data_IF_533052086326
#
_entry.id   IF_533052086326
#
_cell.length_a   1.000
_cell.length_b   1.000
_cell.length_c   1.000
_cell.angle_alpha   90.00
_cell.angle_beta   90.00
_cell.angle_gamma   90.00
#
_symmetry.space_group_name_H-M   'P 1'
#
loop_
_entity.id
_entity.type
_entity.pdbx_description
1 polymer ?
#
# COMPACT_ATOMS: atom_id res chain seq x y z
N UNK A 1 -4.81 7.36 -10.08
CA UNK A 1 -5.01 6.25 -10.62
C UNK A 1 -3.74 6.61 -11.89
N UNK A 2 -3.87 7.54 -12.48
CA UNK A 2 -3.51 8.63 -13.67
C UNK A 2 -2.08 8.78 -13.42
N UNK A 3 -1.42 9.06 -11.71
CA UNK A 3 0.17 9.28 -11.40
C UNK A 3 1.50 7.78 -11.46
N UNK A 4 0.20 6.91 -10.98
CA UNK A 4 1.07 5.45 -11.75
C UNK A 4 1.12 4.60 -12.72
N UNK A 5 -0.22 4.99 -13.57
CA UNK A 5 0.32 4.40 -14.66
C UNK A 5 1.29 5.07 -15.70
N UNK A 6 1.41 6.42 -15.47
CA UNK A 6 2.38 7.08 -16.22
C UNK A 6 3.75 7.09 -16.11
N UNK A 7 3.81 6.68 -14.59
CA UNK A 7 4.86 6.93 -14.13
C UNK A 7 5.75 5.18 -14.23
N UNK A 8 6.65 5.58 -15.30
CA UNK A 8 7.19 3.63 -16.14
C UNK A 8 8.55 4.25 -15.60
N UNK A 9 9.15 5.00 -15.27
CA UNK A 9 11.00 4.63 -14.74
C UNK A 9 10.98 4.90 -13.14
N UNK A 10 12.15 4.70 -12.99
CA UNK A 10 12.52 4.44 -11.34
C UNK A 10 13.89 4.95 -11.40
N UNK A 11 14.03 5.71 -10.08
CA UNK A 11 15.30 5.85 -9.84
C UNK A 11 15.25 6.01 -8.03
N UNK A 12 16.86 5.92 -7.53
CA UNK A 12 17.08 5.99 -6.22
C UNK A 12 16.92 7.44 -5.95
N UNK A 13 16.46 7.87 -4.78
CA UNK A 13 16.30 9.25 -4.06
C UNK A 13 16.56 8.98 -2.64
N UNK A 14 16.43 10.00 -1.72
CA UNK A 14 16.99 9.92 -0.47
C UNK A 14 16.39 10.70 0.65
N UNK A 15 15.82 10.10 1.48
CA UNK A 15 14.72 10.95 2.37
C UNK A 15 15.50 12.12 3.05
N UNK A 16 15.07 13.45 3.07
CA UNK A 16 16.02 14.38 3.78
C UNK A 16 14.80 15.46 4.19
N UNK A 17 13.59 14.89 4.44
CA UNK A 17 12.44 15.18 5.58
C UNK A 17 11.42 14.74 5.61
N UNK A 18 10.68 15.15 6.26
CA UNK A 18 9.24 14.70 6.91
C UNK A 18 8.14 15.41 7.02
N UNK A 19 6.95 15.08 5.69
CA UNK A 19 5.74 15.34 5.52
C UNK A 19 4.61 15.26 6.98
N UNK A 20 4.06 15.64 7.90
CA UNK A 20 3.06 15.88 8.48
C UNK A 20 1.92 16.19 7.86
N UNK A 21 1.24 15.24 7.82
CA UNK A 21 -0.21 15.09 7.60
C UNK A 21 -0.75 14.06 8.07
N UNK A 22 -2.38 14.30 8.94
CA UNK A 22 -3.08 13.56 9.11
C UNK A 22 -2.57 12.72 10.73
N UNK A 23 -1.81 13.20 11.62
CA UNK A 23 -1.17 12.70 12.85
C UNK A 23 -0.01 11.58 12.39
N UNK A 24 0.46 11.30 11.20
CA UNK A 24 1.83 10.64 11.02
C UNK A 24 2.64 11.40 9.95
N UNK A 25 3.99 11.60 10.32
CA UNK A 25 5.36 12.52 9.75
C UNK A 25 6.04 11.40 8.73
N UNK A 26 5.45 11.45 7.32
CA UNK A 26 6.10 10.40 6.69
C UNK A 26 7.25 10.82 5.52
N UNK A 27 8.05 10.12 4.56
CA UNK A 27 9.29 10.57 4.73
C UNK A 27 8.76 11.18 3.40
N UNK A 28 10.06 12.53 2.87
CA UNK A 28 9.77 13.35 1.70
C UNK A 28 11.35 12.70 0.90
N UNK A 29 11.11 12.57 -0.20
CA UNK A 29 12.11 11.68 -0.60
C UNK A 29 12.77 12.63 -1.70
N UNK A 30 13.92 13.10 -1.46
CA UNK A 30 14.61 13.78 -2.85
C UNK A 30 15.69 13.16 -4.29
N UNK A 31 15.28 13.36 -5.17
CA UNK A 31 15.37 12.41 -6.41
C UNK A 31 15.55 13.62 -7.49
N UNK A 32 17.15 12.90 -8.45
CA UNK A 32 17.78 13.54 -9.92
C UNK A 32 16.91 13.18 -11.02
N UNK A 33 16.62 14.03 -11.42
CA UNK A 33 16.69 13.52 -13.25
C UNK A 33 16.94 14.53 -14.07
N UNK A 34 17.31 13.92 -15.35
CA UNK A 34 18.23 15.30 -16.38
C UNK A 34 19.23 16.19 -15.64
N UNK A 35 19.84 16.11 -14.06
CA UNK A 35 20.05 17.05 -12.97
C UNK A 35 19.34 17.79 -12.65
N UNK A 36 17.75 17.86 -12.53
CA UNK A 36 17.09 18.43 -12.29
C UNK A 36 16.14 17.78 -10.30
N UNK A 37 16.65 18.33 -9.73
CA UNK A 37 15.89 17.81 -8.33
C UNK A 37 14.34 18.05 -8.42
N UNK A 38 13.73 17.17 -7.54
CA UNK A 38 12.67 16.84 -7.56
C UNK A 38 12.40 16.50 -6.06
N UNK A 39 11.48 16.52 -5.52
CA UNK A 39 11.56 16.15 -4.26
C UNK A 39 9.73 16.04 -4.02
N UNK A 40 8.80 14.19 -3.69
CA UNK A 40 7.93 13.87 -3.35
C UNK A 40 8.18 13.09 -1.98
N UNK A 41 6.91 12.49 -1.65
CA UNK A 41 6.49 12.56 -0.04
C UNK A 41 5.66 10.67 -0.15
N UNK A 42 6.21 9.75 0.18
CA UNK A 42 5.35 8.39 0.75
C UNK A 42 4.17 8.98 1.29
N UNK A 43 2.99 8.76 0.57
CA UNK A 43 1.72 9.23 0.72
C UNK A 43 0.64 7.87 1.60
N UNK A 44 -0.41 8.21 2.08
CA UNK A 44 -0.91 7.40 2.98
C UNK A 44 -2.82 8.16 3.21
N UNK A 45 -3.22 7.16 2.64
CA UNK A 45 -5.12 7.86 3.55
C UNK A 45 -4.95 7.35 5.15
N UNK A 46 -5.55 7.73 5.60
CA UNK A 46 -5.31 7.14 7.37
C UNK A 46 -7.57 7.63 7.83
N UNK A 47 -7.76 6.21 8.56
CA UNK A 47 -8.47 6.18 9.21
C UNK A 47 -8.60 6.02 10.53
N UNK A 48 -9.57 6.27 11.56
CA UNK A 48 -9.84 6.26 12.71
C UNK A 48 -9.84 5.14 12.92
N UNK A 49 -10.27 4.30 12.52
CA UNK A 49 -11.24 2.84 12.44
C UNK A 49 -10.82 2.04 12.13
N UNK A 50 -9.90 0.99 12.17
CA UNK A 50 -9.46 -0.34 12.09
C UNK A 50 -10.38 -1.57 11.82
N UNK A 51 -10.56 -2.13 11.07
CA UNK A 51 -11.01 -3.43 11.09
C UNK A 51 -10.61 -4.81 11.88
N UNK A 52 -11.64 -5.33 12.36
CA UNK A 52 -11.69 -6.14 13.89
C UNK A 52 -10.76 -7.11 13.19
N UNK A 53 -9.66 -7.24 14.53
CA UNK A 53 -8.10 -7.89 14.70
C UNK A 53 -7.10 -7.46 14.03
N UNK A 54 -7.34 -6.09 13.14
CA UNK A 54 -6.19 -5.89 12.41
C UNK A 54 -5.08 -5.00 13.63
N UNK A 55 -3.84 -5.91 13.36
CA UNK A 55 -2.99 -5.45 14.43
C UNK A 55 -1.54 -5.53 13.34
N UNK A 56 -0.37 -4.62 13.97
CA UNK A 56 0.57 -4.17 13.18
C UNK A 56 2.00 -5.29 13.67
N UNK A 57 2.58 -5.38 12.76
CA UNK A 57 4.09 -6.31 13.42
C UNK A 57 4.67 -5.08 14.22
N UNK A 58 5.43 -6.22 15.48
CA UNK A 58 5.78 -5.32 15.89
C UNK A 58 7.40 -5.53 15.55
N UNK A 59 7.96 -6.75 14.91
CA UNK A 59 9.57 -6.15 14.38
C UNK A 59 9.34 -5.26 13.05
N UNK A 60 10.12 -3.99 13.22
CA UNK A 60 10.45 -3.24 12.73
C UNK A 60 10.61 -3.22 11.37
N UNK A 61 11.10 -4.63 10.57
CA UNK A 61 11.52 -4.57 9.26
C UNK A 61 10.24 -5.43 8.92
N UNK A 62 9.43 -6.38 8.90
CA UNK A 62 8.30 -6.68 8.63
C UNK A 62 7.15 -5.49 8.69
N UNK A 63 6.86 -4.56 9.54
CA UNK A 63 6.40 -3.13 9.30
C UNK A 63 6.52 -2.37 8.27
N UNK A 64 7.64 -2.49 8.56
CA UNK A 64 8.38 -1.74 7.20
C UNK A 64 8.04 -2.21 5.77
N UNK A 65 8.08 -3.52 5.88
CA UNK A 65 7.16 -3.88 4.50
C UNK A 65 5.77 -3.93 4.72
N UNK A 66 4.98 -4.13 5.68
CA UNK A 66 3.31 -3.87 5.62
C UNK A 66 3.10 -2.57 5.42
N UNK A 67 3.93 -1.34 5.72
CA UNK A 67 3.52 -0.06 5.56
C UNK A 67 3.71 0.00 3.69
N UNK A 68 4.70 -0.49 3.03
CA UNK A 68 4.97 -0.32 1.53
C UNK A 68 3.52 -0.71 0.64
N UNK A 69 3.28 -1.93 1.30
CA UNK A 69 2.02 -2.56 0.73
C UNK A 69 0.82 -1.88 0.84
N UNK A 70 0.44 -0.88 1.69
CA UNK A 70 -0.52 -0.68 2.29
C UNK A 70 -1.03 0.99 1.50
N UNK A 71 -1.92 1.07 1.11
CA UNK A 71 -2.77 2.48 0.70
C UNK A 71 -3.10 3.53 1.94
N UNK A 72 -3.65 3.03 2.85
CA UNK A 72 -4.65 2.89 3.77
C UNK A 72 -3.92 3.05 5.36
N UNK A 73 -3.44 3.86 6.12
CA UNK A 73 -3.34 3.31 7.35
C UNK A 73 -4.33 3.40 8.08
N UNK A 74 -4.69 2.64 9.59
CA UNK A 74 -5.40 2.46 10.54
C UNK A 74 -5.11 3.01 11.66
N UNK A 75 -5.56 3.54 12.69
CA UNK A 75 -5.20 3.90 13.95
C UNK A 75 -3.86 4.59 14.06
N UNK A 76 -3.37 5.14 13.45
CA UNK A 76 -2.02 5.92 13.11
C UNK A 76 -1.37 5.75 14.94
N UNK A 77 -1.75 5.78 15.75
CA UNK A 77 -1.52 6.13 17.05
C UNK A 77 -1.27 4.49 17.67
N UNK A 78 -1.54 3.62 16.85
CA UNK A 78 -0.78 2.78 16.99
C UNK A 78 -0.13 1.60 16.77
N UNK A 79 0.52 2.35 15.52
CA UNK A 79 1.78 2.28 14.73
C UNK A 79 2.97 1.96 16.14
N UNK A 80 3.70 1.19 16.30
CA UNK A 80 4.79 0.70 17.08
C UNK A 80 5.92 1.01 16.75
N UNK A 81 5.98 1.38 15.38
CA UNK A 81 7.21 2.29 15.22
C UNK A 81 6.59 3.75 14.16
N UNK A 82 7.92 4.84 14.58
CA UNK A 82 7.64 6.12 13.76
C UNK A 82 7.88 5.56 12.30
N UNK A 83 7.76 6.62 11.10
CA UNK A 83 7.77 6.72 9.99
C UNK A 83 9.30 7.22 9.64
N UNK A 84 9.92 8.54 10.59
CA UNK A 84 11.59 8.55 10.88
C UNK A 84 12.10 7.43 11.62
N UNK A 85 11.84 6.59 12.32
CA UNK A 85 12.70 5.54 12.83
C UNK A 85 12.63 4.01 11.66
N UNK A 86 11.52 4.29 10.60
CA UNK A 86 11.32 2.95 9.87
C UNK A 86 11.85 3.58 8.57
N UNK A 87 12.26 4.61 8.21
CA UNK A 87 13.00 5.83 6.98
C UNK A 87 13.73 6.99 7.64
N UNK A 88 15.04 6.14 7.91
CA UNK A 88 15.73 7.73 8.85
C UNK A 88 16.09 8.37 7.82
N UNK A 89 16.84 10.02 8.07
CA UNK A 89 16.86 10.56 7.14
C UNK A 89 18.23 9.95 6.23
N UNK A 90 18.84 10.57 5.27
CA UNK A 90 19.96 9.75 4.46
C UNK A 90 19.49 8.43 3.76
N UNK A 91 18.34 7.96 4.19
CA UNK A 91 17.83 6.24 3.37
C UNK A 91 17.39 5.71 2.11
N UNK A 92 18.29 5.50 1.47
CA UNK A 92 17.49 5.33 0.08
C UNK A 92 16.11 4.66 -0.55
N UNK A 93 15.20 5.54 -1.19
CA UNK A 93 14.10 5.00 -1.31
C UNK A 93 13.85 5.06 -2.83
N UNK A 94 12.89 4.27 -3.61
CA UNK A 94 13.12 4.18 -5.24
C UNK A 94 11.72 5.26 -5.23
N UNK A 95 12.07 5.80 -6.11
CA UNK A 95 10.98 6.75 -6.52
C UNK A 95 10.81 6.67 -8.36
N UNK A 96 9.20 6.32 -8.63
CA UNK A 96 8.67 6.22 -9.95
C UNK A 96 8.30 7.55 -10.49
N UNK A 97 8.59 8.15 -11.20
CA UNK A 97 8.29 8.68 -12.19
C UNK A 97 8.11 8.92 -13.69
N UNK A 98 7.11 9.85 -14.30
CA UNK A 98 6.88 9.87 -15.15
C UNK A 98 7.85 10.87 -16.14
N UNK A 99 8.55 9.67 -17.47
CA UNK A 99 10.06 10.62 -17.81
C UNK A 99 9.55 11.47 -18.69
N UNK A 100 8.36 11.88 -19.23
CA UNK A 100 7.98 13.06 -19.84
C UNK A 100 7.30 14.63 -18.84
N UNK A 101 7.55 13.85 -17.77
CA UNK A 101 7.33 15.20 -17.00
C UNK A 101 7.47 14.71 -14.85
N UNK A 102 8.76 14.59 -14.58
CA UNK A 102 9.15 13.83 -13.51
C UNK A 102 8.44 14.52 -12.87
N UNK A 103 8.25 15.49 -12.53
CA UNK A 103 7.78 16.33 -11.09
C UNK A 103 6.48 15.35 -11.05
N UNK A 104 5.49 14.60 -11.78
CA UNK A 104 4.84 13.58 -11.92
C UNK A 104 5.16 12.35 -10.96
N UNK A 105 5.24 12.02 -9.47
CA UNK A 105 5.81 10.92 -9.10
C UNK A 105 5.38 10.20 -8.30
N UNK A 106 5.68 9.12 -7.55
CA UNK A 106 5.58 8.70 -6.47
C UNK A 106 6.88 7.51 -6.09
N UNK A 107 6.99 7.86 -4.07
CA UNK A 107 7.71 7.10 -3.55
C UNK A 107 7.06 5.30 -3.43
N UNK A 108 8.25 4.49 -3.69
CA UNK A 108 8.00 3.50 -3.38
C UNK A 108 6.56 3.13 -3.17
N UNK A 109 5.82 1.81 -3.60
CA UNK A 109 5.50 1.20 -2.74
C UNK A 109 5.20 0.39 -4.05
N UNK A 110 4.33 -1.03 -2.95
CA UNK A 110 4.57 -2.43 -3.65
C UNK A 110 2.91 -2.37 -4.68
N UNK A 111 2.80 -1.40 -5.49
CA UNK A 111 1.83 -1.25 -6.13
C UNK A 111 1.49 -2.29 -7.21
N UNK A 112 2.43 -3.00 -7.47
CA UNK A 112 2.27 -3.48 -8.96
C UNK A 112 0.95 -4.50 -8.72
N UNK A 113 0.84 -5.30 -7.56
CA UNK A 113 0.16 -6.66 -7.35
C UNK A 113 -1.23 -5.98 -6.37
N UNK A 114 -1.66 -4.82 -5.96
CA UNK A 114 -2.59 -4.58 -6.03
C UNK A 114 -4.20 -4.68 -6.70
N UNK A 115 -3.71 -4.39 -8.00
CA UNK A 115 -4.83 -4.85 -9.15
C UNK A 115 -5.04 -6.46 -8.73
N UNK A 116 -3.75 -7.23 -9.29
CA UNK A 116 -3.81 -8.40 -8.69
C UNK A 116 -4.52 -9.17 -7.99
N UNK A 117 -4.22 -9.10 -6.48
CA UNK A 117 -4.58 -8.94 -5.64
C UNK A 117 -5.87 -9.33 -4.87
N UNK A 118 -6.53 -7.73 -5.48
CA UNK A 118 -8.00 -7.22 -5.71
C UNK A 118 -8.92 -8.21 -6.45
N UNK A 119 -7.98 -8.31 -7.81
CA UNK A 119 -8.99 -9.38 -8.77
C UNK A 119 -8.84 -10.86 -8.27
N UNK A 120 -7.88 -11.26 -7.28
CA UNK A 120 -8.09 -12.86 -6.95
C UNK A 120 -8.72 -12.57 -5.78
N UNK A 121 -8.89 -11.91 -4.94
CA UNK A 121 -9.67 -12.06 -3.99
C UNK A 121 -11.38 -12.04 -4.52
N UNK A 122 -11.70 -11.05 -5.17
CA UNK A 122 -13.10 -11.30 -5.99
C UNK A 122 -13.41 -12.68 -6.76
N UNK A 123 -12.54 -13.26 -6.95
CA UNK A 123 -13.08 -14.25 -8.06
C UNK A 123 -12.75 -15.84 -6.55
N UNK A 124 -11.77 -15.51 -5.93
CA UNK A 124 -11.55 -16.46 -5.06
C UNK A 124 -12.52 -16.68 -3.83
N UNK A 125 -13.77 -15.25 -3.49
CA UNK A 125 -14.63 -14.97 -2.85
C UNK A 125 -15.98 -15.48 -3.39
N UNK A 126 -16.04 -15.12 -4.66
CA UNK A 126 -17.42 -15.37 -5.41
C UNK A 126 -17.15 -16.67 -5.75
N UNK A 127 -16.14 -18.06 -6.00
CA UNK A 127 -16.29 -19.11 -6.51
C UNK A 127 -16.60 -19.52 -4.90
N UNK A 128 -16.12 -19.66 -4.00
CA UNK A 128 -17.05 -19.84 -2.60
C UNK A 128 -18.32 -19.50 -2.16
N UNK A 129 -18.65 -18.71 -2.60
CA UNK A 129 -20.19 -18.81 -2.68
C UNK A 129 -21.21 -19.39 -3.43
N UNK A 130 -20.21 -19.78 -5.06
CA UNK A 130 -20.94 -20.64 -5.64
C UNK A 130 -21.24 -21.74 -5.14
N UNK A 131 -19.78 -22.47 -4.49
CA UNK A 131 -19.51 -23.56 -4.45
C UNK A 131 -20.60 -24.06 -3.25
N UNK A 132 -20.63 -22.94 -1.98
CA UNK A 132 -21.71 -23.30 -1.05
C UNK A 132 -23.19 -23.06 -1.21
N UNK A 133 -23.73 -22.91 -2.55
CA UNK A 133 -25.10 -22.50 -2.99
C UNK A 133 -25.08 -23.97 -3.65
N UNK A 134 -24.51 -24.35 -3.97
CA UNK A 134 -24.13 -25.78 -4.84
C UNK A 134 -24.73 -26.64 -3.82
N UNK A 135 -23.54 -26.62 -3.06
CA UNK A 135 -23.84 -27.85 -1.72
C UNK A 135 -24.86 -27.93 -1.23
N UNK A 136 -25.36 -26.64 -0.64
CA UNK A 136 -26.62 -26.93 0.30
C UNK A 136 -27.95 -27.15 -0.61
N UNK A 137 -28.02 -26.60 -2.17
CA UNK A 137 -29.22 -26.88 -2.68
C UNK A 137 -29.11 -28.81 -2.91
N UNK A 138 -27.98 -28.96 -3.08
CA UNK A 138 -27.52 -30.86 -3.35
C UNK A 138 -28.52 -31.11 -2.25
N UNK A 139 -28.22 -30.82 -0.97
CA UNK A 139 -28.67 -31.05 0.43
C UNK A 139 -29.95 -31.04 0.58
N UNK A 140 -30.30 -29.97 -0.05
CA UNK A 140 -31.94 -29.61 0.52
C UNK A 140 -32.35 -30.38 -0.38
N UNK A 141 -32.10 -30.68 -2.10
CA UNK A 141 -32.90 -31.63 -2.90
C UNK A 141 -33.17 -33.31 -2.34
N UNK A 142 -32.07 -33.49 -1.47
CA UNK A 142 -31.95 -34.96 -0.99
C UNK A 142 -33.26 -34.86 0.15
N UNK A 143 -32.94 -34.19 0.68
CA UNK A 143 -34.23 -33.96 2.13
C UNK A 143 -35.44 -33.99 1.68
N UNK A 144 -35.82 -33.00 0.12
CA UNK A 144 -37.23 -32.85 0.07
C UNK A 144 -37.58 -34.31 -1.06
N UNK A 145 -36.88 -34.97 -1.17
CA UNK A 145 -36.61 -36.21 -1.67
C UNK A 145 -36.22 -37.68 -1.32
N UNK A 146 -36.47 -37.54 0.19
CA UNK A 146 -36.10 -38.47 1.10
C UNK A 146 -37.76 -38.99 2.10
#
# INVERSE_FOLDING_TARGET
MDIQQNSTESTQGVVVDYKSWTGVKTPIVEYVVDNIKYRNFLSYSTHISAPLGMDYPREKEELRKTLLILTVIYNVNTLPYSFQSLWPLGTEMTVYYNPNNPKRSYVERYAGMVNYFKNATLLCGSAQVILTLIVVGISLFRLLNA
#
